data_IF_408248138929
#
_entry.id   IF_408248138929
#
_cell.length_a   1.000
_cell.length_b   1.000
_cell.length_c   1.000
_cell.angle_alpha   90.00
_cell.angle_beta   90.00
_cell.angle_gamma   90.00
#
_symmetry.space_group_name_H-M   'P 1'
#
loop_
_entity.id
_entity.type
_entity.pdbx_description
1 polymer ?
#
# COMPACT_ATOMS: atom_id res chain seq x y z
N UNK A 1 24.47 27.46 6.59
CA UNK A 1 23.25 27.88 7.86
C UNK A 1 22.15 26.94 6.52
N UNK A 2 22.09 25.78 6.97
CA UNK A 2 21.46 24.84 6.29
C UNK A 2 21.24 23.48 6.72
N UNK A 3 20.98 23.73 8.19
CA UNK A 3 20.82 21.98 9.33
C UNK A 3 19.60 22.09 9.96
N UNK A 4 18.41 22.55 9.63
CA UNK A 4 17.09 22.87 10.51
C UNK A 4 15.91 21.95 10.00
N UNK A 5 16.15 21.19 8.77
CA UNK A 5 15.49 20.43 7.97
C UNK A 5 14.73 18.95 8.13
N UNK A 6 16.05 18.54 9.32
CA UNK A 6 16.14 16.72 9.30
C UNK A 6 15.10 16.39 10.43
N UNK A 7 14.97 17.31 11.20
CA UNK A 7 14.27 17.23 12.80
C UNK A 7 13.07 16.57 12.83
N UNK A 8 11.90 16.77 11.72
CA UNK A 8 10.90 16.87 11.50
C UNK A 8 10.50 15.14 10.97
N UNK A 9 11.37 14.88 9.91
CA UNK A 9 11.56 13.25 9.55
C UNK A 9 12.14 11.91 10.51
N UNK A 10 11.77 12.30 11.78
CA UNK A 10 12.85 11.38 12.94
C UNK A 10 11.48 10.24 12.94
N UNK A 11 10.21 10.61 12.92
CA UNK A 11 8.82 9.38 13.26
C UNK A 11 9.03 8.81 12.09
N UNK A 12 9.11 9.49 10.62
CA UNK A 12 9.32 8.81 9.44
C UNK A 12 10.33 7.48 9.59
N UNK A 13 11.44 8.40 9.91
CA UNK A 13 12.52 7.10 9.91
C UNK A 13 12.39 5.84 10.71
N UNK A 14 11.93 6.01 11.83
CA UNK A 14 11.73 5.13 13.01
C UNK A 14 10.70 3.67 12.24
N UNK A 15 9.99 4.30 10.89
CA UNK A 15 8.95 3.23 10.30
C UNK A 15 9.74 2.30 9.88
N UNK A 16 9.13 1.23 9.65
CA UNK A 16 9.96 -0.17 8.62
C UNK A 16 10.42 0.15 7.04
N UNK A 17 11.52 -0.19 6.94
CA UNK A 17 11.63 0.23 5.47
C UNK A 17 10.75 -0.08 4.13
N UNK A 18 10.18 -0.98 4.51
CA UNK A 18 8.67 -1.55 3.70
C UNK A 18 7.35 -0.15 4.00
N UNK A 19 7.06 -0.20 5.17
CA UNK A 19 6.23 1.44 5.14
C UNK A 19 6.62 2.44 4.70
N UNK A 20 7.78 2.78 4.39
CA UNK A 20 8.40 4.09 4.26
C UNK A 20 8.34 3.99 2.52
N UNK A 21 8.89 2.64 1.86
CA UNK A 21 8.82 2.55 0.45
C UNK A 21 7.08 2.59 0.11
N UNK A 22 6.28 2.11 1.03
CA UNK A 22 4.80 2.61 0.17
C UNK A 22 3.96 3.58 0.89
N UNK A 23 4.40 4.73 1.71
CA UNK A 23 4.23 5.50 1.55
C UNK A 23 4.56 6.71 0.29
N UNK A 24 5.69 6.71 0.69
CA UNK A 24 6.68 6.80 -1.08
C UNK A 24 5.71 6.62 -2.35
N UNK A 25 5.23 5.19 -2.43
CA UNK A 25 5.24 4.76 -3.42
C UNK A 25 3.49 5.35 -3.41
N UNK A 26 2.90 5.26 -3.10
CA UNK A 26 1.58 5.81 -2.48
C UNK A 26 1.54 6.93 -3.28
N UNK A 27 2.41 8.29 -2.76
CA UNK A 27 2.41 9.75 -2.72
C UNK A 27 2.62 9.48 -4.81
N UNK A 28 3.66 9.24 -5.05
CA UNK A 28 4.19 9.10 -6.31
C UNK A 28 3.16 8.44 -7.40
N UNK A 29 2.73 7.08 -7.33
CA UNK A 29 1.58 7.30 -7.92
C UNK A 29 0.60 8.04 -8.21
N UNK A 30 0.29 8.52 -6.90
CA UNK A 30 -1.08 9.38 -7.37
C UNK A 30 -0.83 11.08 -7.96
N UNK A 31 0.48 11.41 -7.40
CA UNK A 31 1.13 12.65 -8.18
C UNK A 31 1.67 12.84 -9.54
N UNK A 32 1.65 11.52 -9.96
CA UNK A 32 2.07 11.41 -11.31
C UNK A 32 0.85 11.49 -12.17
N UNK A 33 -0.30 11.16 -11.72
CA UNK A 33 -1.49 10.92 -12.44
C UNK A 33 -1.98 12.78 -13.13
N UNK A 34 -1.81 13.59 -12.04
CA UNK A 34 -2.00 14.83 -12.44
C UNK A 34 -0.64 15.52 -13.45
N UNK A 35 -0.07 14.79 -13.88
CA UNK A 35 1.02 15.36 -15.11
C UNK A 35 0.61 15.04 -16.46
N UNK A 36 0.17 13.42 -16.35
CA UNK A 36 -0.31 12.88 -17.65
C UNK A 36 -1.63 12.74 -18.27
N UNK A 37 -2.86 13.21 -17.70
CA UNK A 37 -3.86 13.68 -18.61
C UNK A 37 -3.89 15.29 -19.42
N UNK A 38 -3.49 16.01 -19.05
CA UNK A 38 -3.97 16.94 -19.72
C UNK A 38 -2.76 17.00 -21.26
N UNK A 39 -1.77 16.22 -21.45
CA UNK A 39 -0.62 16.75 -22.13
C UNK A 39 -0.87 15.48 -23.75
N UNK A 40 -1.88 14.53 -23.34
CA UNK A 40 -2.36 13.93 -24.68
C UNK A 40 -3.53 13.80 -25.50
N UNK A 41 -4.57 14.94 -24.88
CA UNK A 41 -5.24 15.71 -25.39
C UNK A 41 -5.23 16.83 -27.09
N UNK A 42 -3.98 17.41 -27.08
CA UNK A 42 -3.43 17.95 -28.53
C UNK A 42 -2.85 17.74 -29.23
N UNK A 43 -2.75 16.30 -29.42
CA UNK A 43 -2.07 15.61 -31.00
C UNK A 43 -2.96 14.68 -31.23
N UNK A 44 -4.65 15.13 -31.86
CA UNK A 44 -5.14 13.92 -32.55
C UNK A 44 -6.34 14.68 -33.73
N UNK A 45 -6.30 16.03 -34.28
CA UNK A 45 -7.00 16.62 -34.98
C UNK A 45 -6.44 17.62 -35.71
N UNK A 46 -4.97 17.15 -36.59
CA UNK A 46 -4.36 18.02 -37.58
C UNK A 46 -4.44 16.98 -38.82
N UNK A 47 -5.65 16.24 -38.73
CA UNK A 47 -5.32 15.85 -40.65
C UNK A 47 -5.37 16.53 -41.84
N UNK A 48 -4.48 16.85 -42.77
CA UNK A 48 -4.93 17.43 -43.72
C UNK A 48 -4.37 18.52 -44.16
N UNK A 49 -2.97 18.39 -44.47
CA UNK A 49 -2.52 19.96 -45.28
C UNK A 49 -1.58 19.67 -46.17
N UNK A 50 -1.26 18.67 -47.06
CA UNK A 50 -0.38 18.56 -48.68
C UNK A 50 -0.65 20.03 -48.88
N UNK A 51 1.22 20.55 -48.18
CA UNK A 51 1.70 21.66 -49.16
C UNK A 51 2.49 21.15 -50.42
N UNK A 52 1.88 21.33 -51.67
CA UNK A 52 2.61 20.77 -52.99
C UNK A 52 4.08 21.65 -52.98
N UNK A 53 5.04 20.68 -53.53
CA UNK A 53 6.37 21.55 -54.06
C UNK A 53 6.49 22.42 -54.69
N UNK A 54 6.84 23.19 -53.83
CA UNK A 54 7.21 24.67 -54.45
C UNK A 54 8.74 24.93 -53.84
N UNK A 55 9.75 24.94 -55.42
CA UNK A 55 11.38 25.34 -54.76
C UNK A 55 11.09 27.06 -55.03
N UNK A 56 12.19 26.73 -54.20
CA UNK A 56 13.61 27.94 -54.12
C UNK A 56 14.69 27.72 -54.32
N UNK A 57 15.33 27.93 -55.57
CA UNK A 57 16.85 27.88 -55.52
C UNK A 57 17.25 29.52 -55.02
N UNK A 58 18.13 29.64 -54.32
CA UNK A 58 19.29 30.94 -54.46
C UNK A 58 19.98 30.20 -53.41
N UNK A 59 21.52 29.63 -54.12
CA UNK A 59 22.95 30.18 -54.55
C UNK A 59 22.58 31.37 -53.88
N UNK A 60 23.76 31.24 -52.53
CA UNK A 60 25.11 31.71 -52.69
C UNK A 60 25.49 33.13 -51.77
N UNK A 61 27.16 33.02 -51.39
CA UNK A 61 27.38 34.03 -51.46
C UNK A 61 27.30 34.45 -49.61
N UNK A 62 28.11 34.63 -49.10
CA UNK A 62 29.13 35.15 -47.43
C UNK A 62 29.16 35.35 -46.67
N UNK A 63 29.82 34.48 -45.91
CA UNK A 63 30.79 35.15 -44.84
C UNK A 63 29.74 35.84 -43.13
N UNK A 64 30.82 35.32 -42.10
CA UNK A 64 30.73 35.95 -40.78
C UNK A 64 29.65 35.70 -39.40
N UNK A 65 30.45 35.77 -38.71
CA UNK A 65 29.90 35.33 -37.62
C UNK A 65 29.61 34.35 -36.55
N UNK A 66 31.02 33.63 -35.79
CA UNK A 66 30.90 32.67 -34.94
C UNK A 66 29.89 33.02 -33.87
N UNK A 67 28.90 32.68 -33.61
CA UNK A 67 27.25 32.79 -32.55
C UNK A 67 28.18 31.22 -31.64
N UNK A 68 28.46 31.95 -30.45
CA UNK A 68 28.84 30.83 -29.47
C UNK A 68 27.46 30.17 -29.04
N UNK A 69 26.85 28.96 -29.52
CA UNK A 69 25.66 28.45 -29.37
C UNK A 69 26.19 28.11 -27.27
N UNK A 70 25.30 28.36 -26.23
CA UNK A 70 26.08 27.78 -24.89
C UNK A 70 26.15 25.63 -25.67
N UNK A 71 26.54 25.46 -24.67
CA UNK A 71 26.37 23.93 -24.76
C UNK A 71 24.77 23.63 -24.33
N UNK A 72 24.08 23.17 -25.79
CA UNK A 72 22.81 22.57 -25.40
C UNK A 72 23.06 21.67 -24.74
N UNK A 73 22.60 22.15 -23.09
CA UNK A 73 22.71 21.38 -22.16
C UNK A 73 21.36 20.15 -22.56
N UNK A 74 21.95 19.00 -22.69
CA UNK A 74 20.94 17.79 -22.85
C UNK A 74 20.23 18.56 -21.77
N UNK A 75 19.29 18.83 -21.96
CA UNK A 75 17.97 18.78 -20.46
C UNK A 75 17.77 17.28 -20.30
N UNK A 76 18.55 17.22 -19.07
CA UNK A 76 18.34 15.57 -18.65
C UNK A 76 17.01 16.08 -18.35
N UNK A 77 15.97 15.76 -18.68
CA UNK A 77 14.95 15.73 -18.28
C UNK A 77 14.80 14.27 -17.12
N UNK A 78 15.34 15.25 -15.81
CA UNK A 78 15.40 14.89 -14.65
C UNK A 78 14.14 14.65 -14.47
N UNK A 79 13.33 13.62 -14.29
CA UNK A 79 12.27 13.41 -14.51
C UNK A 79 12.02 13.30 -12.52
N UNK A 80 11.92 15.05 -12.44
CA UNK A 80 12.12 15.70 -11.22
C UNK A 80 10.50 15.35 -10.40
N UNK A 81 10.57 14.28 -9.58
CA UNK A 81 9.66 13.78 -8.55
C UNK A 81 8.63 14.63 -8.14
N UNK A 82 7.73 14.88 -8.53
CA UNK A 82 6.27 15.22 -7.99
C UNK A 82 6.96 15.79 -6.30
N UNK A 83 7.16 17.07 -6.28
CA UNK A 83 7.24 17.47 -4.57
C UNK A 83 6.29 17.64 -4.11
N UNK A 84 4.62 17.63 -4.57
CA UNK A 84 3.30 18.17 -4.03
C UNK A 84 2.70 17.46 -4.92
N UNK A 85 1.39 17.12 -3.61
CA UNK A 85 -0.05 16.39 -4.26
C UNK A 85 -0.97 17.79 -4.10
N UNK A 86 -2.27 18.06 -5.00
CA UNK A 86 -3.36 18.41 -4.18
C UNK A 86 -4.00 17.41 -3.50
N UNK A 87 -4.93 18.35 -2.64
CA UNK A 87 -5.91 17.62 -1.26
C UNK A 87 -6.86 16.73 -2.02
N UNK A 88 -7.27 16.99 -2.96
CA UNK A 88 -8.34 16.25 -4.18
C UNK A 88 -7.83 14.77 -3.45
N UNK A 89 -6.40 14.50 -3.99
CA UNK A 89 -5.99 13.03 -4.12
C UNK A 89 -5.80 12.48 -2.86
N UNK A 90 -5.42 12.95 -2.17
CA UNK A 90 -5.38 12.58 -0.64
C UNK A 90 -6.12 11.03 -0.21
N UNK A 91 -7.82 11.27 -0.80
CA UNK A 91 -8.23 9.93 -0.26
C UNK A 91 -7.85 8.86 -1.15
N UNK A 92 -7.42 9.05 -2.36
CA UNK A 92 -7.20 8.19 -3.38
C UNK A 92 -5.47 7.24 -2.80
N UNK A 93 -4.89 8.34 -2.44
CA UNK A 93 -3.39 7.94 -1.64
C UNK A 93 -3.41 7.39 -0.19
N UNK A 94 -3.93 7.81 0.15
CA UNK A 94 -5.22 6.65 1.73
C UNK A 94 -5.47 5.61 1.08
N UNK A 95 -6.29 5.68 0.51
CA UNK A 95 -6.56 4.16 -0.06
C UNK A 95 -5.46 3.02 -0.61
N UNK A 96 -4.33 3.61 -0.85
CA UNK A 96 -3.28 2.62 -1.23
C UNK A 96 -2.21 2.19 -0.24
N UNK A 97 -2.63 2.91 0.62
CA UNK A 97 -2.16 2.61 2.64
C UNK A 97 -3.06 2.05 3.50
N UNK A 98 -3.79 1.54 2.54
CA UNK A 98 -5.41 1.14 3.02
C UNK A 98 -6.14 1.17 4.50
N UNK A 99 -5.76 2.79 4.46
CA UNK A 99 -6.51 3.81 5.73
C UNK A 99 -7.58 4.46 4.59
N UNK A 100 -8.41 5.02 5.76
CA UNK A 100 -9.91 5.32 5.07
C UNK A 100 -9.96 5.88 4.50
N UNK A 101 -10.16 6.20 3.04
CA UNK A 101 -10.46 7.69 2.36
C UNK A 101 -10.81 8.42 2.39
N UNK A 102 -11.85 8.49 3.41
CA UNK A 102 -12.94 9.74 3.49
C UNK A 102 -13.26 10.24 5.40
N UNK A 103 -12.25 9.43 6.12
CA UNK A 103 -12.16 10.14 6.94
C UNK A 103 -12.12 11.48 7.74
N UNK A 104 -13.30 12.58 8.24
CA UNK A 104 -12.67 13.83 7.93
C UNK A 104 -11.56 14.29 9.03
N UNK A 105 -11.74 13.43 9.90
CA UNK A 105 -10.23 13.85 10.66
C UNK A 105 -9.01 14.03 9.92
N UNK A 106 -8.69 12.68 9.50
CA UNK A 106 -6.88 12.56 8.60
C UNK A 106 -7.46 13.90 8.01
N UNK A 107 -8.59 13.88 6.69
CA UNK A 107 -8.76 15.10 5.87
C UNK A 107 -8.41 16.37 6.69
N UNK A 108 -8.72 16.87 7.78
CA UNK A 108 -8.52 17.76 8.48
C UNK A 108 -7.33 18.12 8.56
N UNK A 109 -6.18 16.91 9.38
CA UNK A 109 -5.08 17.32 9.67
C UNK A 109 -4.17 17.33 8.31
N UNK A 110 -4.36 16.81 7.25
CA UNK A 110 -3.85 17.37 5.70
C UNK A 110 -4.31 18.76 5.45
N UNK A 111 -5.29 19.22 5.45
CA UNK A 111 -5.82 20.15 5.34
C UNK A 111 -5.11 21.40 5.91
N UNK A 112 -5.07 21.32 7.26
CA UNK A 112 -4.00 21.71 8.04
C UNK A 112 -2.48 22.12 7.90
N UNK A 113 -1.76 20.96 7.65
CA UNK A 113 -0.56 20.66 7.21
C UNK A 113 -0.25 21.92 5.53
N UNK A 114 -1.22 21.10 4.67
CA UNK A 114 -1.47 22.38 3.22
C UNK A 114 -1.44 23.57 3.43
N UNK A 115 -2.08 24.01 4.60
CA UNK A 115 -2.29 25.22 4.78
C UNK A 115 -0.92 25.98 5.75
N UNK A 116 0.13 25.15 5.69
CA UNK A 116 1.46 25.61 5.89
C UNK A 116 1.31 25.29 7.58
N UNK A 117 1.99 24.02 8.03
CA UNK A 117 2.64 24.22 9.86
C UNK A 117 3.25 25.06 10.00
N UNK A 118 4.31 25.72 8.70
CA UNK A 118 5.55 26.36 8.51
C UNK A 118 5.32 28.02 8.35
N UNK A 119 3.96 28.40 8.17
CA UNK A 119 4.25 29.53 8.10
C UNK A 119 4.14 30.53 9.71
N UNK A 120 4.17 29.66 10.93
CA UNK A 120 4.35 29.58 12.51
C UNK A 120 5.69 29.86 12.60
N UNK A 121 6.91 30.00 11.98
CA UNK A 121 8.11 30.04 12.22
C UNK A 121 8.64 31.04 11.48
N UNK A 122 8.07 32.00 11.65
CA UNK A 122 9.13 33.40 11.57
C UNK A 122 9.27 33.94 10.37
N UNK A 123 8.63 33.53 8.90
CA UNK A 123 9.16 34.53 8.29
C UNK A 123 7.91 35.49 7.66
N UNK A 124 7.82 36.57 8.96
CA UNK A 124 6.20 37.75 8.30
C UNK A 124 7.24 38.65 8.10
N UNK A 125 8.05 38.74 6.63
CA UNK A 125 8.48 39.99 6.11
C UNK A 125 8.49 40.25 4.69
N UNK A 126 7.38 40.85 4.44
CA UNK A 126 7.12 41.24 2.63
C UNK A 126 5.43 40.49 2.90
N UNK A 127 4.74 41.26 3.04
CA UNK A 127 3.88 42.58 2.38
C UNK A 127 2.93 42.03 1.60
N UNK A 128 1.72 41.68 1.72
CA UNK A 128 0.06 42.36 1.10
C UNK A 128 0.19 41.58 -0.42
N UNK A 129 -0.08 40.31 -0.46
CA UNK A 129 -0.95 39.84 -1.64
C UNK A 129 -1.97 39.31 -1.49
N UNK A 130 -2.97 40.24 -2.04
CA UNK A 130 -4.68 40.41 -1.59
C UNK A 130 -5.03 38.85 -1.93
N UNK A 131 -6.05 38.79 -0.93
CA UNK A 131 -6.71 37.11 -0.61
C UNK A 131 -7.37 36.98 -1.54
N UNK A 132 -6.46 36.14 -2.54
CA UNK A 132 -7.44 35.37 -3.76
C UNK A 132 -7.73 33.89 -2.48
N UNK A 133 -9.03 33.98 -2.42
CA UNK A 133 -9.67 32.62 -1.59
C UNK A 133 -10.20 31.67 -2.52
N UNK A 134 -9.24 31.39 -3.54
CA UNK A 134 -9.66 30.44 -4.45
C UNK A 134 -9.73 29.06 -3.56
N UNK A 135 -11.11 29.20 -3.56
CA UNK A 135 -11.85 27.66 -2.48
C UNK A 135 -10.74 26.70 -3.76
N UNK A 136 -9.93 25.85 -3.20
CA UNK A 136 -10.29 24.22 -3.14
C UNK A 136 -8.50 23.67 -4.00
N UNK A 137 -7.75 24.43 -3.90
CA UNK A 137 -6.32 24.70 -4.04
C UNK A 137 -5.23 23.55 -3.18
N UNK A 138 -5.64 23.34 -2.02
CA UNK A 138 -3.95 23.15 -0.98
C UNK A 138 -3.56 22.16 -1.92
N UNK A 139 -2.17 22.38 -1.63
CA UNK A 139 -1.42 21.70 -2.12
C UNK A 139 -0.61 20.79 -0.42
N UNK A 140 -0.29 19.83 -0.96
CA UNK A 140 0.29 18.97 0.34
C UNK A 140 2.09 18.53 0.11
N UNK A 141 3.00 18.92 0.38
CA UNK A 141 4.23 18.20 0.53
C UNK A 141 4.36 17.10 0.55
N UNK A 142 5.28 16.87 0.28
CA UNK A 142 6.04 15.44 0.15
C UNK A 142 6.36 14.76 1.85
N UNK A 143 7.06 16.30 2.49
CA UNK A 143 7.41 16.02 3.97
C UNK A 143 6.24 15.95 4.94
N UNK A 144 5.06 16.92 4.57
CA UNK A 144 3.86 16.59 5.25
C UNK A 144 2.98 15.20 4.89
N UNK A 145 2.88 14.90 3.76
CA UNK A 145 2.64 13.50 3.88
C UNK A 145 3.15 12.27 4.38
N UNK A 146 4.67 12.23 4.45
CA UNK A 146 5.29 11.63 5.29
C UNK A 146 4.84 11.56 6.42
N UNK A 147 4.91 13.06 7.43
CA UNK A 147 4.89 13.26 8.86
C UNK A 147 3.32 12.31 9.21
N UNK A 148 2.61 12.91 8.33
CA UNK A 148 1.17 12.52 8.58
C UNK A 148 1.14 10.96 8.73
N UNK A 149 1.67 10.24 7.09
CA UNK A 149 1.04 8.62 7.39
C UNK A 149 1.89 8.15 8.59
N UNK A 150 3.22 8.64 8.99
CA UNK A 150 4.32 8.55 9.94
C UNK A 150 3.41 7.82 11.01
N UNK A 151 2.52 9.06 11.52
CA UNK A 151 1.41 9.05 12.78
C UNK A 151 0.67 8.27 12.68
N UNK A 152 0.18 8.22 11.56
CA UNK A 152 -1.07 7.28 11.27
C UNK A 152 -0.86 5.63 11.64
N UNK A 153 0.45 5.52 10.82
CA UNK A 153 1.08 3.73 10.86
C UNK A 153 2.27 3.49 11.99
N UNK A 154 2.33 4.30 12.98
CA UNK A 154 3.41 3.89 14.30
C UNK A 154 3.17 3.36 14.93
N UNK A 155 1.76 2.93 15.16
CA UNK A 155 1.15 1.51 15.79
C UNK A 155 1.01 0.54 15.28
N UNK A 156 1.36 0.16 13.69
CA UNK A 156 0.63 -0.73 12.86
C UNK A 156 1.45 -1.72 12.34
N UNK A 157 2.47 -1.00 12.80
CA UNK A 157 3.80 -2.04 12.32
C UNK A 157 4.56 -3.33 13.68
N UNK A 158 4.06 -3.13 14.99
CA UNK A 158 4.04 -3.41 16.06
C UNK A 158 3.84 -4.86 16.29
N UNK A 159 2.60 -5.47 15.02
CA UNK A 159 2.39 -6.61 15.87
C UNK A 159 2.54 -7.94 14.54
N UNK A 160 3.38 -7.55 13.42
CA UNK A 160 3.97 -8.48 12.32
C UNK A 160 4.84 -9.21 12.37
N UNK A 161 6.04 -9.00 13.94
CA UNK A 161 7.00 -9.87 13.65
C UNK A 161 6.88 -10.72 15.19
N UNK A 162 6.47 -12.22 14.33
CA UNK A 162 6.62 -12.87 15.54
C UNK A 162 8.31 -13.05 15.61
N UNK A 163 8.71 -13.16 16.84
CA UNK A 163 10.00 -13.14 17.20
C UNK A 163 10.46 -14.77 16.42
N UNK A 164 11.17 -14.47 15.24
CA UNK A 164 11.67 -15.81 15.49
C UNK A 164 12.67 -15.90 15.61
N UNK A 165 12.63 -16.47 16.90
CA UNK A 165 13.46 -16.97 17.90
C UNK A 165 14.32 -18.40 18.04
N UNK A 166 15.03 -18.01 16.35
CA UNK A 166 15.93 -19.04 15.69
C UNK A 166 17.20 -18.22 15.14
N UNK A 167 17.89 -16.92 15.57
CA UNK A 167 18.84 -16.46 15.31
C UNK A 167 19.23 -16.79 17.02
N UNK A 168 19.93 -18.07 17.00
CA UNK A 168 20.69 -18.95 17.89
C UNK A 168 22.13 -18.27 16.63
N UNK A 169 23.11 -17.78 17.38
CA UNK A 169 24.09 -17.04 16.70
C UNK A 169 24.98 -17.51 17.41
N UNK A 170 25.41 -19.04 16.34
CA UNK A 170 25.95 -20.16 16.51
C UNK A 170 27.65 -19.16 17.00
N UNK A 171 28.41 -18.71 18.22
CA UNK A 171 29.28 -18.06 18.27
C UNK A 171 30.31 -19.40 17.73
N UNK A 172 31.24 -19.72 17.50
CA UNK A 172 32.21 -20.81 16.71
C UNK A 172 33.18 -20.30 17.97
N UNK A 173 33.44 -21.22 18.90
CA UNK A 173 34.82 -21.28 20.10
C UNK A 173 35.06 -22.64 20.06
N UNK A 174 35.74 -22.45 19.64
CA UNK A 174 36.69 -23.74 19.18
C UNK A 174 37.36 -24.66 20.36
N UNK A 175 37.36 -25.64 20.77
CA UNK A 175 37.50 -26.96 21.36
C UNK A 175 37.78 -27.92 20.71
N UNK A 176 39.13 -28.39 20.42
CA UNK A 176 39.55 -29.80 20.28
C UNK A 176 39.38 -30.72 20.92
N UNK A 177 38.51 -31.57 20.50
CA UNK A 177 38.91 -32.75 21.47
C UNK A 177 38.54 -34.00 20.59
N UNK A 178 39.85 -34.38 20.18
CA UNK A 178 40.31 -36.27 19.45
C UNK A 178 39.96 -36.63 20.45
N UNK A 179 38.95 -37.96 20.49
CA UNK A 179 39.04 -39.15 20.92
C UNK A 179 37.95 -40.25 19.88
N UNK A 180 38.54 -41.05 19.29
CA UNK A 180 38.06 -42.55 18.51
C UNK A 180 37.25 -43.07 19.47
N UNK A 181 36.18 -43.19 18.64
CA UNK A 181 35.35 -44.81 19.26
C UNK A 181 34.52 -45.36 18.15
N UNK A 182 35.26 -46.30 17.64
CA UNK A 182 35.18 -47.01 16.68
C UNK A 182 33.73 -48.35 17.05
N UNK A 183 32.54 -48.03 16.30
CA UNK A 183 31.53 -49.13 16.95
C UNK A 183 30.99 -49.24 15.57
N UNK A 184 30.87 -50.58 14.49
CA UNK A 184 30.22 -50.98 13.55
C UNK A 184 29.09 -51.01 13.50
N UNK A 185 27.56 -50.88 12.67
CA UNK A 185 26.60 -51.39 12.60
C UNK A 185 25.76 -51.06 11.36
N UNK A 186 26.19 -52.09 10.31
CA UNK A 186 25.54 -52.38 9.57
C UNK A 186 24.11 -52.41 8.77
N UNK A 187 23.21 -50.84 8.16
CA UNK A 187 21.93 -51.54 7.59
C UNK A 187 21.89 -50.66 6.19
N UNK A 188 22.00 -51.82 5.47
CA UNK A 188 21.65 -51.10 3.89
C UNK A 188 20.38 -50.89 3.47
N UNK A 189 20.62 -49.52 2.63
CA UNK A 189 19.24 -49.56 2.36
C UNK A 189 19.12 -49.02 0.91
N UNK A 190 19.40 -49.25 -0.32
CA UNK A 190 18.26 -49.00 -1.90
C UNK A 190 18.98 -47.59 -2.36
N UNK A 191 19.89 -47.36 -3.32
CA UNK A 191 20.26 -46.25 -3.72
C UNK A 191 19.06 -46.05 -5.01
N UNK A 192 18.25 -45.37 -4.81
CA UNK A 192 17.58 -44.77 -6.30
C UNK A 192 18.41 -43.70 -6.93
N UNK A 193 18.79 -43.96 -8.19
CA UNK A 193 19.54 -42.79 -9.04
C UNK A 193 18.46 -42.65 -9.98
N UNK A 194 17.90 -41.32 -9.46
CA UNK A 194 17.10 -40.27 -10.42
C UNK A 194 17.92 -38.94 -10.76
N UNK A 195 17.89 -38.98 -12.21
CA UNK A 195 18.69 -38.01 -13.12
C UNK A 195 18.05 -36.45 -12.93
N UNK A 196 18.46 -35.93 -12.08
CA UNK A 196 17.99 -34.62 -11.79
C UNK A 196 18.66 -33.72 -12.61
N UNK A 197 17.54 -33.35 -13.45
CA UNK A 197 18.21 -32.98 -15.25
C UNK A 197 17.88 -31.18 -14.65
N UNK A 198 18.83 -30.52 -14.58
CA UNK A 198 18.79 -28.77 -14.46
C UNK A 198 18.23 -28.15 -15.39
N UNK A 199 16.76 -28.26 -15.47
CA UNK A 199 16.06 -27.01 -16.39
C UNK A 199 16.51 -26.12 -16.07
N UNK A 200 17.64 -24.62 -16.84
CA UNK A 200 17.81 -23.26 -16.85
C UNK A 200 16.21 -22.83 -16.91
N UNK A 201 15.88 -21.85 -16.30
CA UNK A 201 14.36 -21.01 -16.18
C UNK A 201 14.52 -20.28 -17.84
N UNK A 202 14.16 -20.44 -18.78
CA UNK A 202 13.86 -19.74 -20.00
C UNK A 202 12.63 -18.68 -19.92
N UNK A 203 13.19 -17.36 -19.35
CA UNK A 203 12.35 -16.05 -19.43
C UNK A 203 11.63 -16.04 -20.41
N UNK A 204 10.39 -16.85 -20.73
CA UNK A 204 9.84 -15.97 -21.51
C UNK A 204 8.75 -15.41 -21.50
N UNK A 205 9.16 -13.80 -22.20
CA UNK A 205 8.28 -12.63 -21.57
C UNK A 205 7.31 -12.89 -22.76
N UNK A 206 6.18 -13.33 -21.90
CA UNK A 206 4.40 -12.89 -22.14
C UNK A 206 4.21 -11.96 -22.70
N UNK A 207 4.49 -11.36 -23.99
CA UNK A 207 3.44 -10.20 -25.04
C UNK A 207 2.40 -10.29 -24.59
N UNK A 208 1.57 -9.53 -24.03
CA UNK A 208 0.69 -9.48 -22.83
C UNK A 208 -0.45 -8.50 -23.72
N UNK A 209 -0.86 -9.22 -24.87
CA UNK A 209 -1.76 -8.56 -25.68
C UNK A 209 -3.06 -7.87 -24.96
N UNK A 210 -3.25 -6.96 -24.76
CA UNK A 210 -4.22 -5.89 -24.78
C UNK A 210 -5.52 -6.37 -25.25
N UNK A 211 -6.25 -7.18 -24.29
CA UNK A 211 -7.96 -7.01 -24.58
C UNK A 211 -8.53 -5.90 -24.44
N UNK A 212 -9.36 -5.57 -25.35
CA UNK A 212 -10.26 -4.34 -24.81
C UNK A 212 -11.11 -4.76 -23.43
N UNK A 213 -11.18 -3.99 -22.80
CA UNK A 213 -11.92 -3.93 -21.29
C UNK A 213 -13.10 -3.70 -21.16
N UNK A 214 -13.88 -5.29 -21.12
CA UNK A 214 -15.25 -5.17 -21.51
C UNK A 214 -16.01 -4.75 -20.26
N UNK A 215 -16.90 -3.85 -19.71
CA UNK A 215 -17.47 -3.42 -19.02
C UNK A 215 -17.70 -4.19 -17.91
N UNK A 216 -17.25 -3.81 -16.75
CA UNK A 216 -17.31 -4.75 -15.74
C UNK A 216 -18.35 -5.39 -14.65
N UNK A 217 -19.02 -6.49 -14.60
CA UNK A 217 -20.29 -5.80 -13.95
C UNK A 217 -19.75 -5.75 -12.05
N UNK A 218 -21.00 -5.17 -11.49
CA UNK A 218 -21.02 -4.55 -10.31
C UNK A 218 -21.08 -5.97 -9.71
N UNK A 219 -19.75 -6.98 -9.32
CA UNK A 219 -20.31 -7.51 -8.46
C UNK A 219 -19.18 -8.41 -7.62
N UNK A 220 -17.77 -8.44 -8.07
CA UNK A 220 -16.85 -9.04 -7.08
C UNK A 220 -16.80 -8.49 -6.22
N UNK A 221 -16.90 -9.09 -4.82
CA UNK A 221 -16.71 -8.67 -3.69
C UNK A 221 -15.66 -8.08 -3.58
N UNK A 222 -15.22 -6.44 -3.09
CA UNK A 222 -13.52 -6.12 -3.01
C UNK A 222 -13.69 -7.11 -1.73
N UNK A 223 -12.48 -7.60 -2.10
CA UNK A 223 -11.10 -8.26 -0.89
C UNK A 223 -11.58 -7.46 0.07
N UNK A 224 -11.47 -7.84 1.09
CA UNK A 224 -11.14 -7.03 2.64
C UNK A 224 -9.81 -6.54 2.70
N UNK A 225 -9.45 -5.20 3.24
CA UNK A 225 -8.55 -4.67 3.56
C UNK A 225 -7.36 -5.46 4.51
N UNK A 226 -6.44 -5.29 4.85
CA UNK A 226 -5.92 -5.99 5.66
C UNK A 226 -6.13 -5.77 7.16
N UNK A 227 -6.49 -4.08 7.57
CA UNK A 227 -6.96 -3.86 8.39
C UNK A 227 -8.77 -4.40 8.67
N UNK A 228 -9.21 -4.26 7.85
CA UNK A 228 -10.91 -5.02 8.23
C UNK A 228 -10.87 -6.41 7.95
N UNK A 229 -9.40 -6.90 7.63
CA UNK A 229 -9.78 -8.53 8.21
C UNK A 229 -8.97 -8.40 9.90
N UNK A 230 -7.99 -7.94 10.37
CA UNK A 230 -7.46 -7.58 11.83
C UNK A 230 -9.01 -7.14 12.67
N UNK A 231 -9.77 -6.31 12.02
CA UNK A 231 -10.77 -5.99 13.06
C UNK A 231 -11.57 -6.98 12.90
N UNK A 232 -12.64 -8.03 11.88
CA UNK A 232 -12.77 -9.20 11.62
C UNK A 232 -12.20 -10.30 12.31
N UNK A 233 -10.96 -10.27 12.47
CA UNK A 233 -10.66 -11.44 13.40
C UNK A 233 -10.61 -10.84 14.82
N UNK A 234 -10.61 -9.36 15.58
CA UNK A 234 -10.32 -9.59 16.76
C UNK A 234 -11.89 -9.03 17.19
N UNK A 235 -12.84 -9.00 16.34
CA UNK A 235 -14.38 -8.63 16.81
C UNK A 235 -14.81 -10.29 16.70
N UNK A 236 -14.15 -11.13 15.91
CA UNK A 236 -14.39 -12.77 16.02
C UNK A 236 -13.77 -13.09 17.25
N UNK A 237 -12.78 -12.71 18.11
CA UNK A 237 -12.11 -13.34 19.15
C UNK A 237 -12.72 -13.24 20.13
N UNK A 238 -13.87 -11.83 20.41
CA UNK A 238 -14.63 -11.49 21.65
C UNK A 238 -15.59 -12.68 21.70
N UNK A 239 -16.02 -13.57 20.61
CA UNK A 239 -17.06 -14.88 20.73
C UNK A 239 -16.17 -16.01 21.71
N UNK A 240 -15.26 -15.88 21.31
CA UNK A 240 -14.16 -16.83 21.70
C UNK A 240 -13.36 -16.92 23.60
N UNK A 241 -14.27 -16.54 24.32
CA UNK A 241 -13.29 -15.88 25.71
C UNK A 241 -12.29 -16.57 26.46
N UNK A 242 -12.36 -17.64 26.06
CA UNK A 242 -11.42 -19.04 26.03
C UNK A 242 -10.10 -18.83 25.30
N UNK A 243 -9.65 -18.07 24.11
CA UNK A 243 -8.94 -17.85 22.92
C UNK A 243 -7.81 -16.73 22.97
N UNK A 244 -6.78 -17.25 23.20
CA UNK A 244 -6.17 -15.69 22.92
C UNK A 244 -6.61 -14.87 21.28
N UNK A 245 -6.90 -13.73 21.49
CA UNK A 245 -6.47 -12.93 20.31
C UNK A 245 -5.50 -13.02 19.07
N UNK A 246 -4.33 -13.34 20.11
CA UNK A 246 -2.87 -13.46 19.00
C UNK A 246 -3.08 -14.97 18.65
N UNK A 247 -3.64 -15.77 19.08
CA UNK A 247 -3.70 -17.55 18.56
C UNK A 247 -4.80 -17.49 16.81
N UNK A 248 -4.13 -16.45 16.23
CA UNK A 248 -4.90 -16.75 14.66
C UNK A 248 -4.97 -18.28 14.43
N UNK A 249 -4.16 -19.34 14.24
CA UNK A 249 -4.16 -20.33 13.83
C UNK A 249 -5.46 -21.23 14.83
N UNK A 250 -5.44 -21.00 16.10
CA UNK A 250 -6.49 -21.55 16.83
C UNK A 250 -7.92 -20.74 16.73
N UNK A 251 -7.85 -19.76 16.60
CA UNK A 251 -9.21 -18.89 16.19
C UNK A 251 -9.68 -19.38 14.75
N UNK A 252 -8.81 -19.17 13.56
CA UNK A 252 -9.80 -19.63 12.50
C UNK A 252 -9.93 -21.60 12.21
N UNK A 253 -9.22 -22.08 13.00
CA UNK A 253 -9.66 -23.00 13.25
C UNK A 253 -11.61 -23.67 14.19
N UNK A 254 -11.88 -22.36 15.00
CA UNK A 254 -12.90 -22.16 15.52
C UNK A 254 -14.26 -21.73 14.39
N UNK A 255 -15.31 -21.98 15.27
CA UNK A 255 -16.41 -22.14 14.52
C UNK A 255 -17.61 -21.42 15.23
N UNK A 256 -18.20 -20.46 14.65
CA UNK A 256 -19.32 -19.62 15.57
C UNK A 256 -20.57 -20.32 15.48
N UNK A 257 -21.02 -20.99 16.45
CA UNK A 257 -22.11 -21.69 16.25
C UNK A 257 -23.61 -20.71 17.60
N UNK A 258 -24.44 -21.55 17.65
CA UNK A 258 -25.45 -21.47 18.58
C UNK A 258 -25.24 -21.13 20.31
N UNK A 259 -24.13 -21.76 20.23
CA UNK A 259 -23.38 -21.73 21.79
C UNK A 259 -23.18 -20.49 21.79
N UNK A 260 -22.10 -20.16 21.27
CA UNK A 260 -20.93 -18.86 21.12
C UNK A 260 -22.32 -17.61 20.78
N UNK A 261 -23.25 -17.66 20.24
CA UNK A 261 -23.82 -16.83 19.90
C UNK A 261 -25.28 -16.27 21.10
N UNK A 262 -25.61 -17.66 21.47
CA UNK A 262 -26.37 -17.71 23.04
C UNK A 262 -25.40 -16.71 23.93
N UNK A 263 -23.89 -17.05 24.43
CA UNK A 263 -23.18 -16.37 24.84
C UNK A 263 -22.81 -15.45 25.20
N UNK A 264 -22.65 -14.61 23.47
CA UNK A 264 -22.60 -13.19 23.71
C UNK A 264 -24.11 -12.30 23.77
N UNK A 265 -24.84 -12.99 23.25
CA UNK A 265 -26.74 -12.86 23.79
C UNK A 265 -27.23 -12.44 25.55
N UNK A 266 -26.30 -13.48 26.04
CA UNK A 266 -26.65 -13.30 27.68
C UNK A 266 -25.41 -12.05 27.69
N UNK A 267 -24.32 -12.09 27.65
CA UNK A 267 -23.17 -11.20 27.98
C UNK A 267 -24.07 -9.40 27.90
N UNK A 268 -24.56 -9.39 26.72
CA UNK A 268 -25.07 -7.78 26.33
C UNK A 268 -26.49 -8.27 26.29
N UNK A 269 -27.28 -8.84 27.64
CA UNK A 269 -28.76 -8.76 27.92
C UNK A 269 -29.72 -8.92 27.30
N UNK A 270 -29.28 -9.50 25.82
CA UNK A 270 -30.59 -9.60 24.83
C UNK A 270 -30.88 -10.80 24.70
N UNK A 271 -32.89 -10.48 24.61
CA UNK A 271 -33.21 -12.22 24.91
C UNK A 271 -33.36 -12.76 23.23
N UNK A 272 -32.21 -13.12 22.54
CA UNK A 272 -32.34 -13.78 21.00
C UNK A 272 -33.41 -15.40 20.99
N UNK A 273 -34.18 -15.45 20.29
CA UNK A 273 -34.66 -16.70 20.17
C UNK A 273 -33.71 -17.94 19.87
N UNK A 274 -33.54 -19.10 20.14
CA UNK A 274 -32.91 -19.86 19.26
C UNK A 274 -32.70 -20.28 17.96
N UNK A 275 -34.09 -19.94 17.50
CA UNK A 275 -34.87 -20.67 16.05
C UNK A 275 -34.30 -18.92 15.34
N UNK A 276 -34.11 -17.67 15.70
CA UNK A 276 -33.57 -16.40 15.23
C UNK A 276 -32.27 -16.50 15.61
N UNK A 277 -31.14 -16.98 16.31
CA UNK A 277 -30.11 -17.46 16.51
C UNK A 277 -29.43 -18.14 14.79
N UNK A 278 -30.66 -19.62 14.88
CA UNK A 278 -30.60 -20.25 13.63
C UNK A 278 -30.30 -19.53 11.98
N UNK A 279 -31.67 -18.37 11.85
CA UNK A 279 -31.72 -17.74 11.30
C UNK A 279 -30.96 -17.04 11.09
N UNK A 280 -29.78 -16.71 12.07
CA UNK A 280 -28.68 -15.27 11.62
C UNK A 280 -27.68 -16.25 11.23
N UNK A 281 -27.36 -17.62 11.51
CA UNK A 281 -26.21 -18.45 11.24
C UNK A 281 -26.06 -18.92 10.14
N UNK A 282 -27.43 -18.90 9.26
CA UNK A 282 -28.00 -19.96 8.32
C UNK A 282 -27.70 -18.57 7.07
N UNK A 283 -27.77 -17.01 7.37
CA UNK A 283 -27.84 -16.26 6.01
C UNK A 283 -26.45 -16.00 6.04
N UNK A 284 -25.50 -16.13 6.77
CA UNK A 284 -23.94 -16.00 6.44
C UNK A 284 -23.56 -17.16 6.29
N UNK A 285 -23.35 -18.53 6.75
CA UNK A 285 -22.89 -19.26 6.87
C UNK A 285 -22.98 -20.10 4.99
N UNK A 286 -21.78 -20.39 5.10
CA UNK A 286 -21.43 -21.53 3.61
C UNK A 286 -21.08 -23.13 4.13
N UNK A 287 -21.14 -23.59 5.03
CA UNK A 287 -21.29 -24.33 5.49
C UNK A 287 -22.34 -25.48 6.06
N UNK A 288 -22.50 -26.63 5.95
CA UNK A 288 -23.92 -27.15 6.07
C UNK A 288 -24.28 -27.54 7.51
N UNK A 289 -23.76 -27.28 8.38
CA UNK A 289 -23.71 -27.22 9.71
C UNK A 289 -24.23 -26.00 10.33
N UNK A 290 -24.77 -25.08 9.82
CA UNK A 290 -25.19 -23.98 9.91
C UNK A 290 -24.42 -22.83 10.90
N UNK A 291 -23.00 -23.30 11.12
CA UNK A 291 -22.09 -22.59 11.46
C UNK A 291 -21.23 -21.38 10.95
N UNK A 292 -20.86 -20.40 11.36
CA UNK A 292 -20.22 -19.07 10.68
C UNK A 292 -18.83 -19.23 11.49
N UNK A 293 -17.53 -19.73 9.46
CA UNK A 293 -16.52 -19.88 9.79
C UNK A 293 -15.64 -18.06 10.09
N UNK A 294 -14.36 -18.49 10.35
CA UNK A 294 -13.85 -17.07 10.60
C UNK A 294 -14.42 -16.23 8.62
N UNK A 295 -14.01 -16.85 7.75
CA UNK A 295 -14.24 -16.36 6.34
C UNK A 295 -15.60 -15.93 6.24
N UNK A 296 -16.38 -16.49 6.88
CA UNK A 296 -18.29 -16.49 6.62
C UNK A 296 -18.05 -14.94 7.48
N UNK A 297 -17.33 -15.07 8.34
CA UNK A 297 -17.73 -13.72 9.49
C UNK A 297 -17.21 -12.31 8.86
N UNK A 298 -15.68 -12.79 8.04
CA UNK A 298 -14.80 -11.80 7.37
C UNK A 298 -16.30 -11.18 6.15
N UNK A 299 -16.84 -12.34 5.43
CA UNK A 299 -17.85 -11.61 4.05
C UNK A 299 -19.06 -10.92 4.97
N UNK A 300 -19.31 -11.38 6.10
CA UNK A 300 -20.82 -10.65 6.93
C UNK A 300 -20.31 -9.24 7.23
N UNK A 301 -19.25 -9.17 7.43
CA UNK A 301 -18.84 -7.59 8.36
C UNK A 301 -18.75 -6.75 7.33
N UNK A 302 -18.24 -7.14 5.83
CA UNK A 302 -18.50 -6.12 4.36
C UNK A 302 -19.56 -6.00 4.28
N UNK A 303 -20.58 -7.47 4.12
CA UNK A 303 -22.03 -6.86 3.92
C UNK A 303 -23.01 -6.29 4.61
N UNK A 304 -22.25 -6.15 6.46
CA UNK A 304 -22.94 -5.34 6.76
C UNK A 304 -22.54 -4.14 7.09
N UNK A 305 -21.60 -3.82 6.32
CA UNK A 305 -20.28 -2.63 6.62
C UNK A 305 -20.39 -1.83 7.59
N UNK A 306 -19.95 -3.03 8.76
CA UNK A 306 -19.10 -2.58 9.68
C UNK A 306 -17.93 -2.81 9.52
N UNK A 307 -16.87 -3.12 9.05
CA UNK A 307 -15.91 -2.81 8.28
C UNK A 307 -15.30 -1.90 7.75
#
# INVERSE_FOLDING_TARGET
MASSDTEDDTTFLNLSARLRSQIDRAFDKVASTTTTDDNDVASMDAAGGFIPDSGFLLDDDDDDAGGFLPPSGHASTSTLKPSQMPLSRIPSALQLLDLPPADPEILSVFRNAASGWRSARGERVGRGGEEDEGEGGGLVSRKDWRSVCAVLLEGQDDDEQPLSADQVQDDDEAEEQEEEMESSGSSSSEYIDTPTKKRKPERTRSTRTRRPSSPSEPGSPKGLTLRQKREALLAFALFFPDVDPGDTPMLSAKRLGVRELANAARALREKISAEQMVEMLEAFSTSPDKTISLADFERMMVATRMA
#
